data_IF_756509156179
#
_entry.id   IF_756509156179
#
_cell.length_a   1.000
_cell.length_b   1.000
_cell.length_c   1.000
_cell.angle_alpha   90.00
_cell.angle_beta   90.00
_cell.angle_gamma   90.00
#
_symmetry.space_group_name_H-M   'P 1'
#
loop_
_entity.id
_entity.type
_entity.pdbx_description
1 polymer ?
#
# COMPACT_ATOMS: atom_id res chain seq x y z
N UNK A 1 85.21 0.86 9.99
CA UNK A 1 85.32 -0.17 11.04
C UNK A 1 83.70 0.53 12.27
N UNK A 2 82.89 -0.09 11.96
CA UNK A 2 81.97 -1.20 11.33
C UNK A 2 80.57 -0.89 11.47
N UNK A 3 79.70 -1.57 10.32
CA UNK A 3 78.58 -2.16 10.60
C UNK A 3 77.08 -1.99 11.62
N UNK A 4 76.32 -0.89 11.22
CA UNK A 4 74.33 -1.60 10.83
C UNK A 4 73.45 -1.72 11.91
N UNK A 5 72.41 -1.71 11.55
CA UNK A 5 70.96 -1.91 12.05
C UNK A 5 70.34 -1.13 13.20
N UNK A 6 69.41 -0.97 13.71
CA UNK A 6 68.02 -1.08 12.61
C UNK A 6 66.68 -0.04 13.33
N UNK A 7 65.96 -0.35 12.30
CA UNK A 7 64.40 0.38 12.29
C UNK A 7 63.55 1.02 13.73
N UNK A 8 63.03 1.81 13.97
CA UNK A 8 61.35 1.75 13.98
C UNK A 8 60.35 3.27 13.71
N UNK A 9 59.67 3.23 13.07
CA UNK A 9 58.44 4.05 12.39
C UNK A 9 57.84 5.00 13.54
N UNK A 10 57.65 6.23 13.62
CA UNK A 10 56.74 6.95 14.52
C UNK A 10 55.51 7.44 13.69
N UNK A 11 54.46 7.21 13.35
CA UNK A 11 53.03 7.84 13.05
C UNK A 11 52.72 8.98 13.63
N UNK A 12 52.85 10.08 12.75
CA UNK A 12 52.95 11.48 12.66
C UNK A 12 50.93 11.96 13.06
N UNK A 13 51.00 13.17 14.04
CA UNK A 13 49.94 14.20 13.86
C UNK A 13 48.26 13.62 15.03
N UNK A 14 48.22 13.45 15.86
CA UNK A 14 47.00 13.99 16.51
C UNK A 14 46.58 15.25 16.99
N UNK A 15 45.40 15.61 16.32
CA UNK A 15 44.34 16.30 16.93
C UNK A 15 44.21 18.42 16.72
N UNK A 16 43.91 18.76 15.95
CA UNK A 16 43.38 20.00 15.92
C UNK A 16 41.45 19.81 15.30
N UNK A 17 40.68 19.99 16.62
CA UNK A 17 39.08 19.74 16.19
C UNK A 17 38.77 20.71 15.70
N UNK A 18 37.01 21.02 15.30
CA UNK A 18 36.04 22.02 15.52
C UNK A 18 35.72 21.81 13.77
N UNK A 19 34.99 21.30 13.42
CA UNK A 19 33.81 22.19 12.31
C UNK A 19 32.28 21.49 12.49
N UNK A 20 31.26 21.88 12.27
CA UNK A 20 29.57 21.52 12.48
C UNK A 20 29.58 20.21 11.61
N UNK A 21 28.30 19.97 12.76
CA UNK A 21 27.87 19.12 12.43
C UNK A 21 26.90 19.04 10.94
N UNK A 22 27.36 18.46 10.43
CA UNK A 22 26.90 18.16 9.47
C UNK A 22 25.42 17.08 9.47
N UNK A 23 24.18 17.47 9.24
CA UNK A 23 23.72 16.65 8.78
C UNK A 23 23.84 15.43 7.95
N UNK A 24 23.45 14.38 8.63
CA UNK A 24 24.30 12.91 7.57
C UNK A 24 22.69 12.66 6.84
N UNK A 25 22.75 13.35 5.66
CA UNK A 25 21.60 13.01 4.58
C UNK A 25 21.78 11.37 3.99
N UNK A 26 21.48 10.87 5.12
CA UNK A 26 21.51 9.58 4.37
C UNK A 26 20.34 8.82 3.82
N UNK A 27 20.42 9.31 2.53
CA UNK A 27 19.82 8.92 1.57
C UNK A 27 19.60 7.18 1.39
N UNK A 28 18.33 7.23 2.00
CA UNK A 28 18.11 5.38 2.23
C UNK A 28 17.53 5.31 0.49
N UNK A 29 18.38 5.00 -0.29
CA UNK A 29 17.95 4.01 -1.30
C UNK A 29 16.47 2.64 -1.44
N UNK A 30 15.29 3.66 -0.81
CA UNK A 30 13.73 2.60 -0.62
C UNK A 30 13.79 1.79 -2.31
N UNK A 31 14.49 0.74 -2.41
CA UNK A 31 14.36 -0.28 -3.39
C UNK A 31 12.73 -0.67 -2.95
N UNK A 32 11.85 0.05 -4.55
CA UNK A 32 10.52 -0.41 -4.62
C UNK A 32 10.47 -1.59 -5.11
N UNK A 33 11.02 -3.01 -4.70
CA UNK A 33 10.78 -4.19 -4.75
C UNK A 33 9.15 -4.12 -5.24
N UNK A 34 8.92 -4.98 -6.08
CA UNK A 34 7.41 -5.36 -6.23
C UNK A 34 7.01 -6.38 -5.10
N UNK A 35 6.41 -6.12 -4.74
CA UNK A 35 5.90 -7.13 -3.31
C UNK A 35 5.20 -8.28 -4.03
N UNK A 36 5.90 -9.38 -3.15
CA UNK A 36 5.90 -10.56 -3.87
C UNK A 36 4.29 -11.24 -3.90
N UNK A 37 3.83 -11.32 -4.38
CA UNK A 37 2.31 -11.68 -4.50
C UNK A 37 2.71 -13.16 -3.35
N UNK A 38 1.41 -13.26 -2.61
CA UNK A 38 1.67 -14.51 -2.26
C UNK A 38 1.37 -15.84 -2.93
N UNK A 39 2.37 -16.81 -3.04
CA UNK A 39 2.40 -17.76 -4.02
C UNK A 39 1.49 -18.92 -3.70
N UNK A 40 0.29 -18.17 -3.09
CA UNK A 40 -1.00 -19.22 -3.01
C UNK A 40 -1.69 -19.71 -4.34
N UNK A 41 -1.99 -21.14 -4.50
CA UNK A 41 -2.62 -21.48 -5.23
C UNK A 41 -4.02 -21.03 -5.35
N UNK A 42 -4.81 -20.52 -6.01
CA UNK A 42 -5.93 -19.82 -6.33
C UNK A 42 -6.95 -20.75 -7.06
N UNK A 43 -8.02 -21.11 -6.19
CA UNK A 43 -9.03 -21.86 -7.11
C UNK A 43 -9.93 -20.88 -8.42
N UNK A 44 -9.87 -21.14 -9.25
CA UNK A 44 -10.60 -20.62 -10.09
C UNK A 44 -11.96 -20.23 -9.74
N UNK A 45 -12.57 -18.92 -10.61
CA UNK A 45 -14.03 -18.48 -10.26
C UNK A 45 -14.83 -19.77 -10.58
N UNK A 46 -15.85 -20.23 -9.75
CA UNK A 46 -16.85 -20.80 -9.99
C UNK A 46 -18.20 -20.90 -10.95
N UNK A 47 -18.04 -19.86 -11.67
CA UNK A 47 -19.42 -19.00 -12.32
C UNK A 47 -18.93 -18.42 -13.22
N UNK A 48 -19.42 -17.84 -14.73
CA UNK A 48 -19.02 -16.40 -15.27
C UNK A 48 -19.88 -15.39 -14.73
N UNK A 49 -19.32 -14.16 -14.57
CA UNK A 49 -20.63 -13.11 -14.41
C UNK A 49 -21.36 -12.64 -15.25
N UNK A 50 -22.57 -12.66 -14.44
CA UNK A 50 -23.65 -12.62 -15.98
C UNK A 50 -24.22 -10.74 -15.92
N UNK A 51 -24.24 -10.98 -17.16
CA UNK A 51 -24.43 -8.61 -17.26
C UNK A 51 -25.45 -8.90 -18.16
N UNK A 52 -26.08 -7.89 -17.76
CA UNK A 52 -27.24 -6.92 -18.08
C UNK A 52 -27.46 -5.98 -18.63
N UNK A 53 -28.01 -4.67 -18.96
CA UNK A 53 -28.08 -3.59 -19.50
C UNK A 53 -27.33 -2.46 -18.65
N UNK A 54 -27.47 -3.01 -17.18
CA UNK A 54 -26.78 -1.97 -16.29
C UNK A 54 -26.07 -2.95 -14.76
N UNK A 55 -24.84 -2.49 -14.46
CA UNK A 55 -24.43 -3.25 -14.28
C UNK A 55 -23.39 -2.13 -12.98
N UNK A 56 -23.37 -3.20 -11.65
CA UNK A 56 -22.27 -2.63 -10.35
C UNK A 56 -21.40 -3.62 -9.86
N UNK A 57 -20.42 -2.85 -9.58
CA UNK A 57 -19.39 -3.27 -8.65
C UNK A 57 -19.52 -2.84 -7.64
N UNK A 58 -19.21 -3.27 -6.49
CA UNK A 58 -19.98 -3.08 -5.03
C UNK A 58 -19.18 -3.03 -4.08
N UNK A 59 -18.85 -2.09 -3.20
CA UNK A 59 -17.55 -2.41 -1.87
C UNK A 59 -18.07 -1.84 -0.52
N UNK A 60 -18.20 -1.93 0.37
CA UNK A 60 -18.41 -1.88 1.86
C UNK A 60 -17.41 -2.12 2.79
N UNK A 61 -17.46 -1.79 4.13
CA UNK A 61 -16.74 -2.04 5.55
C UNK A 61 -15.42 -2.54 4.92
N UNK A 62 -14.61 -1.60 4.31
CA UNK A 62 -13.64 -2.03 4.05
C UNK A 62 -12.95 -2.29 4.72
N UNK A 63 -12.91 -1.13 5.98
CA UNK A 63 -12.19 -0.73 7.17
C UNK A 63 -11.18 -0.95 7.20
N UNK A 64 -10.10 -0.44 5.88
CA UNK A 64 -8.73 -0.15 5.90
C UNK A 64 -7.87 -1.26 4.84
N UNK A 65 -8.60 -2.43 4.83
CA UNK A 65 -7.75 -3.81 4.42
C UNK A 65 -7.72 -3.37 3.05
N UNK A 66 -6.31 -2.63 2.64
CA UNK A 66 -6.44 -2.19 1.41
C UNK A 66 -5.05 -3.01 0.87
N UNK A 67 -4.40 -3.49 1.77
CA UNK A 67 -3.11 -4.97 1.07
C UNK A 67 -3.60 -5.94 1.31
N UNK A 68 -4.80 -6.60 1.11
CA UNK A 68 -5.41 -8.07 1.02
C UNK A 68 -5.17 -8.44 2.47
N UNK A 69 -5.53 -9.68 2.76
CA UNK A 69 -5.25 -10.64 3.81
C UNK A 69 -4.46 -11.56 3.48
N UNK A 70 -2.89 -11.65 4.61
CA UNK A 70 -1.63 -12.12 4.10
C UNK A 70 -1.45 -13.52 5.15
N UNK A 71 -2.67 -13.67 5.66
CA UNK A 71 -2.30 -14.93 6.79
C UNK A 71 -2.39 -16.24 5.69
N UNK A 72 -1.37 -17.36 5.72
CA UNK A 72 -1.65 -18.46 5.22
C UNK A 72 -2.28 -19.04 5.38
N UNK A 73 -3.26 -18.97 6.24
CA UNK A 73 -4.24 -20.47 6.69
C UNK A 73 -5.36 -20.07 6.28
N UNK A 74 -6.29 -21.06 6.59
CA UNK A 74 -7.76 -20.91 5.92
C UNK A 74 -8.74 -20.39 6.34
N UNK A 75 -9.45 -19.15 5.89
CA UNK A 75 -9.63 -19.04 4.66
C UNK A 75 -8.92 -17.54 3.64
N UNK A 76 -8.18 -16.95 4.76
CA UNK A 76 -7.33 -15.70 4.34
C UNK A 76 -6.91 -15.70 2.97
N UNK A 77 -6.25 -16.27 2.23
CA UNK A 77 -5.46 -16.66 1.10
C UNK A 77 -6.30 -16.26 -0.03
N UNK A 78 -7.65 -16.70 0.26
CA UNK A 78 -8.90 -15.63 -0.75
C UNK A 78 -9.12 -14.55 -0.68
N UNK A 79 -8.69 -13.87 -0.30
CA UNK A 79 -8.61 -12.44 0.41
C UNK A 79 -7.13 -11.64 0.08
N UNK A 80 -6.33 -12.59 -0.62
CA UNK A 80 -5.03 -11.46 -0.82
C UNK A 80 -4.72 -10.66 -1.64
N UNK A 81 -5.77 -10.65 -2.85
CA UNK A 81 -5.67 -9.47 -3.80
C UNK A 81 -5.90 -7.74 -2.99
N UNK A 82 -4.73 -6.90 -3.35
CA UNK A 82 -4.74 -5.97 -2.51
C UNK A 82 -5.89 -4.40 -3.61
N UNK A 83 -5.23 -3.43 -3.43
CA UNK A 83 -6.15 -2.49 -3.74
C UNK A 83 -5.91 -2.25 -5.41
N UNK A 84 -4.54 -1.94 -5.30
CA UNK A 84 -4.00 -1.97 -7.06
C UNK A 84 -4.32 -3.38 -7.82
N UNK A 85 -4.62 -4.42 -7.36
CA UNK A 85 -5.24 -5.40 -7.86
C UNK A 85 -6.73 -5.37 -8.48
N UNK A 86 -7.36 -4.93 -7.16
CA UNK A 86 -8.75 -4.51 -7.19
C UNK A 86 -8.58 -3.55 -8.13
N UNK A 87 -7.68 -2.16 -8.39
CA UNK A 87 -7.84 -1.26 -9.21
C UNK A 87 -7.77 -1.95 -10.73
N UNK A 88 -6.82 -2.61 -10.90
CA UNK A 88 -6.77 -3.39 -12.07
C UNK A 88 -7.48 -4.11 -12.72
N UNK A 89 -8.93 -4.85 -12.08
CA UNK A 89 -10.11 -5.37 -11.95
C UNK A 89 -10.93 -4.45 -12.52
N UNK A 90 -10.81 -3.44 -11.71
CA UNK A 90 -12.23 -2.18 -12.36
C UNK A 90 -11.79 -1.96 -13.18
N UNK A 91 -10.61 -1.60 -13.37
CA UNK A 91 -10.34 -1.09 -15.31
C UNK A 91 -10.54 -1.97 -16.07
N UNK A 92 -10.34 -3.28 -16.48
CA UNK A 92 -10.75 -4.28 -17.17
C UNK A 92 -11.89 -4.83 -17.21
N UNK A 93 -12.84 -4.80 -16.28
CA UNK A 93 -14.30 -4.45 -15.93
C UNK A 93 -15.01 -3.74 -17.05
N UNK A 94 -14.56 -2.57 -16.41
CA UNK A 94 -15.06 -1.11 -17.23
C UNK A 94 -14.81 -1.67 -18.89
N UNK A 95 -13.15 -1.50 -19.42
CA UNK A 95 -13.31 -1.57 -20.10
C UNK A 95 -14.24 -2.89 -21.03
N UNK A 96 -14.27 -3.78 -20.20
CA UNK A 96 -15.07 -5.03 -20.84
C UNK A 96 -16.88 -4.27 -21.48
N UNK A 97 -17.57 -3.63 -20.52
CA UNK A 97 -18.27 -3.12 -20.41
C UNK A 97 -18.69 -1.98 -21.46
N UNK A 98 -17.50 -1.08 -22.14
CA UNK A 98 -17.41 -0.91 -23.06
C UNK A 98 -17.87 -1.19 -24.23
N UNK A 99 -17.35 -2.38 -24.68
CA UNK A 99 -16.86 -3.47 -25.55
C UNK A 99 -18.14 -3.95 -25.68
N UNK A 100 -19.13 -4.41 -24.82
CA UNK A 100 -20.28 -4.77 -24.38
C UNK A 100 -21.31 -3.77 -25.01
N UNK A 101 -21.17 -2.55 -24.78
CA UNK A 101 -22.01 -1.55 -25.02
C UNK A 101 -22.76 -1.50 -23.77
N UNK A 102 -22.64 -1.45 -22.11
CA UNK A 102 -23.29 -1.54 -21.20
C UNK A 102 -22.87 -0.60 -20.46
N UNK A 103 -23.86 -0.71 -19.12
CA UNK A 103 -23.74 0.17 -17.64
C UNK A 103 -22.94 -0.65 -16.53
N UNK A 104 -21.43 -0.12 -16.34
CA UNK A 104 -21.29 -0.51 -15.10
C UNK A 104 -20.58 0.92 -14.18
N UNK A 105 -21.35 0.90 -13.18
CA UNK A 105 -21.14 1.37 -11.42
C UNK A 105 -20.19 0.49 -10.92
N UNK A 106 -19.28 1.78 -10.41
CA UNK A 106 -18.42 1.45 -9.22
C UNK A 106 -18.90 1.65 -7.94
N UNK A 107 -19.26 1.47 -6.87
CA UNK A 107 -20.33 1.73 -5.65
C UNK A 107 -19.55 1.38 -4.15
N UNK A 108 -18.81 2.77 -3.31
CA UNK A 108 -18.73 2.27 -1.83
C UNK A 108 -20.01 2.65 -1.33
N UNK A 109 -20.32 2.00 -0.39
CA UNK A 109 -21.01 2.26 1.43
C UNK A 109 -20.54 2.69 2.44
N UNK A 110 -19.18 2.97 2.54
CA UNK A 110 -18.70 3.53 3.31
C UNK A 110 -17.86 2.76 4.69
N UNK A 111 -17.29 2.69 5.64
CA UNK A 111 -16.81 2.67 6.57
C UNK A 111 -14.92 2.31 6.02
N UNK A 112 -14.48 3.36 5.91
CA UNK A 112 -13.26 3.17 4.84
C UNK A 112 -11.87 3.07 5.96
N UNK A 113 -12.10 2.79 7.45
CA UNK A 113 -11.34 2.88 8.35
C UNK A 113 -11.37 2.59 9.55
N UNK A 114 -10.71 2.62 10.12
CA UNK A 114 -10.71 1.63 11.52
C UNK A 114 -10.62 0.50 11.76
N UNK A 115 -9.80 0.02 11.67
CA UNK A 115 -9.51 -2.12 11.25
C UNK A 115 -7.87 -2.73 10.82
N UNK A 116 -7.41 -1.25 10.56
CA UNK A 116 -5.61 -2.14 10.20
C UNK A 116 -4.98 -0.68 10.43
N UNK A 117 -3.49 -0.69 10.46
CA UNK A 117 -2.69 0.19 10.75
C UNK A 117 -2.31 0.91 9.51
N UNK A 118 -2.83 0.44 8.17
CA UNK A 118 -2.73 1.33 7.28
C UNK A 118 -3.26 2.70 7.43
N UNK A 119 -4.61 2.21 7.97
CA UNK A 119 -5.53 3.63 7.86
C UNK A 119 -5.39 4.23 9.66
N UNK A 120 -5.21 3.55 10.42
CA UNK A 120 -5.83 3.99 11.45
C UNK A 120 -3.69 4.37 12.42
N UNK A 121 -2.99 4.12 11.77
CA UNK A 121 -1.85 4.52 12.14
C UNK A 121 -1.39 5.81 11.83
N UNK A 122 -1.34 6.90 12.02
CA UNK A 122 -1.59 8.61 12.14
C UNK A 122 -0.95 9.16 13.16
N UNK A 123 -0.39 10.50 12.84
CA UNK A 123 0.39 11.26 13.70
C UNK A 123 -0.71 11.84 14.90
N UNK A 124 -0.54 11.89 16.14
CA UNK A 124 -1.90 12.54 16.63
C UNK A 124 -2.35 14.30 16.52
N UNK A 125 -3.14 14.75 16.61
CA UNK A 125 -3.79 15.33 15.80
C UNK A 125 -4.34 15.31 14.47
N UNK A 126 -3.20 14.49 13.62
CA UNK A 126 -3.69 14.02 11.94
C UNK A 126 -5.72 13.84 11.85
N UNK A 127 -5.86 14.28 10.72
CA UNK A 127 -6.86 13.66 10.09
C UNK A 127 -6.82 12.08 10.14
N UNK A 128 -7.95 11.16 10.22
CA UNK A 128 -8.20 10.00 10.08
C UNK A 128 -8.15 9.36 9.14
N UNK A 129 -7.52 8.44 8.42
CA UNK A 129 -7.18 7.75 7.09
C UNK A 129 -6.99 8.55 6.25
N UNK A 130 -6.22 9.78 6.50
CA UNK A 130 -5.97 10.91 5.07
C UNK A 130 -5.48 10.43 4.44
N UNK A 131 -4.50 9.66 4.70
CA UNK A 131 -3.05 9.24 3.79
C UNK A 131 -3.81 8.40 2.76
N UNK A 132 -4.36 6.97 3.72
CA UNK A 132 -5.18 5.74 3.12
C UNK A 132 -6.23 5.99 1.92
N UNK A 133 -7.31 7.30 2.20
CA UNK A 133 -8.07 7.77 1.44
C UNK A 133 -7.44 8.42 0.27
N UNK A 134 -6.56 8.66 0.22
CA UNK A 134 -5.52 9.16 -1.08
C UNK A 134 -5.25 7.89 -1.88
N UNK A 135 -5.45 6.84 -2.12
CA UNK A 135 -5.57 5.23 -2.74
C UNK A 135 -6.62 5.33 -2.85
N UNK A 136 -7.53 5.49 -2.33
CA UNK A 136 -9.73 5.29 -2.39
C UNK A 136 -9.79 6.36 -3.73
N UNK A 137 -9.42 7.01 -3.75
CA UNK A 137 -9.54 8.64 -4.94
C UNK A 137 -9.20 8.57 -5.83
N UNK A 138 -8.33 7.56 -6.33
CA UNK A 138 -7.13 7.22 -7.59
C UNK A 138 -8.35 6.04 -8.47
N UNK A 139 -9.36 5.48 -7.60
CA UNK A 139 -10.27 4.72 -8.28
C UNK A 139 -11.39 5.02 -8.94
N UNK A 140 -12.04 5.03 -10.10
CA UNK A 140 -12.91 5.66 -10.92
C UNK A 140 -14.37 5.34 -10.18
N UNK A 141 -14.63 5.15 -8.68
CA UNK A 141 -15.76 5.82 -7.97
C UNK A 141 -17.04 6.33 -8.68
N UNK A 142 -17.97 5.86 -8.89
CA UNK A 142 -19.15 6.50 -9.48
C UNK A 142 -20.09 7.25 -8.20
N UNK A 143 -20.05 6.59 -7.48
CA UNK A 143 -20.77 6.73 -5.83
C UNK A 143 -20.30 6.18 -4.55
N UNK A 144 -20.45 7.08 -3.58
CA UNK A 144 -19.56 6.89 -2.24
C UNK A 144 -20.63 7.59 -1.26
N UNK A 145 -21.00 6.82 -0.46
CA UNK A 145 -21.55 7.76 0.97
C UNK A 145 -20.90 7.16 2.01
N UNK A 146 -21.23 7.89 3.02
CA UNK A 146 -20.49 7.98 4.17
C UNK A 146 -21.00 6.70 5.17
N UNK A 147 -19.83 6.19 6.34
CA UNK A 147 -20.50 4.91 6.70
C UNK A 147 -20.38 5.07 8.31
N UNK A 148 -20.36 4.79 9.09
CA UNK A 148 -20.96 5.19 10.59
C UNK A 148 -19.46 5.60 11.46
N UNK A 149 -18.47 4.47 10.89
CA UNK A 149 -17.30 4.98 11.72
C UNK A 149 -16.64 6.55 11.35
N UNK A 150 -17.31 6.84 9.78
CA UNK A 150 -16.62 8.38 9.72
C UNK A 150 -16.77 9.23 10.61
N UNK A 151 -18.31 8.96 11.56
CA UNK A 151 -19.24 9.82 12.32
C UNK A 151 -18.44 9.99 13.60
N UNK A 152 -17.46 9.44 14.02
CA UNK A 152 -16.76 9.28 15.53
C UNK A 152 -15.66 10.59 15.19
N UNK A 153 -15.33 11.18 14.55
CA UNK A 153 -14.49 12.57 14.40
C UNK A 153 -15.04 13.80 14.33
N UNK A 154 -16.25 14.23 15.28
CA UNK A 154 -16.97 15.15 16.20
C UNK A 154 -16.93 15.70 17.22
#
# INVERSE_FOLDING_TARGET
MLLFLLSLVGLAAACADHELHARDSRAHTHGHDRREYPQTVLTPPYRPVTWGDFNVIHTTDTHGWLLGHHRSGWAEPYYSGDLGDFASFVAHMKQIAIDKDVDLLLVDSGDLHDGTGLSDGYPPGAVDAHESNKFLERLPYDLMTIGKYVSRIV
#
